data_IF_248638094905
#
_entry.id   IF_248638094905
#
_cell.length_a   1.000
_cell.length_b   1.000
_cell.length_c   1.000
_cell.angle_alpha   90.00
_cell.angle_beta   90.00
_cell.angle_gamma   90.00
#
_symmetry.space_group_name_H-M   'P 1'
#
loop_
_entity.id
_entity.type
_entity.pdbx_description
1 polymer ?
#
# COMPACT_ATOMS: atom_id res chain seq x y z
N UNK A 1 57.25 -9.32 -10.98
CA UNK A 1 55.78 -8.66 -10.48
C UNK A 1 55.55 -6.92 -10.90
N UNK A 2 54.91 -6.36 -11.18
CA UNK A 2 55.16 -5.54 -11.74
C UNK A 2 54.72 -4.35 -10.46
N UNK A 3 54.69 -3.48 -9.58
CA UNK A 3 54.57 -2.61 -8.72
C UNK A 3 52.93 -2.11 -8.69
N UNK A 4 53.13 -1.57 -10.38
CA UNK A 4 51.77 -0.48 -10.82
C UNK A 4 50.80 -1.57 -10.52
N UNK A 5 50.83 -3.03 -11.24
CA UNK A 5 49.72 -3.67 -11.25
C UNK A 5 49.29 -4.23 -10.06
N UNK A 6 49.50 -4.79 -8.83
CA UNK A 6 50.07 -4.70 -7.54
C UNK A 6 48.84 -3.36 -6.92
N UNK A 7 49.48 -2.37 -7.15
CA UNK A 7 48.59 -1.18 -6.46
C UNK A 7 47.10 -0.96 -7.61
N UNK A 8 47.27 -1.38 -8.36
CA UNK A 8 46.07 -0.95 -9.03
C UNK A 8 44.87 -1.85 -8.51
N UNK A 9 45.51 -3.41 -8.66
CA UNK A 9 44.30 -4.72 -7.80
C UNK A 9 43.51 -3.93 -6.76
N UNK A 10 44.43 -3.10 -5.94
CA UNK A 10 44.45 -3.02 -4.40
C UNK A 10 43.66 -2.03 -4.72
N UNK A 11 43.45 -0.96 -5.61
CA UNK A 11 42.46 -0.29 -5.43
C UNK A 11 41.03 -0.33 -6.64
N UNK A 12 41.28 -1.12 -7.06
CA UNK A 12 39.78 -2.06 -7.50
C UNK A 12 39.34 -2.59 -6.62
N UNK A 13 39.87 -3.38 -5.78
CA UNK A 13 39.13 -4.42 -4.53
C UNK A 13 38.30 -3.59 -3.95
N UNK A 14 39.41 -2.09 -3.16
CA UNK A 14 38.76 -1.27 -2.30
C UNK A 14 37.62 -0.68 -2.69
N UNK A 15 37.54 -0.46 -3.97
CA UNK A 15 36.97 0.63 -5.34
C UNK A 15 35.36 -0.56 -5.02
N UNK A 16 35.50 -1.58 -5.00
CA UNK A 16 34.50 -2.60 -5.35
C UNK A 16 33.78 -2.78 -3.88
N UNK A 17 34.76 -3.14 -3.08
CA UNK A 17 33.98 -3.45 -1.55
C UNK A 17 33.46 -1.85 -1.15
N UNK A 18 34.04 -0.99 -1.34
CA UNK A 18 33.26 0.12 -1.08
C UNK A 18 31.75 -0.05 -1.81
N UNK A 19 31.72 -0.15 -3.33
CA UNK A 19 30.63 -0.08 -4.00
C UNK A 19 29.60 -0.95 -3.27
N UNK A 20 30.30 -2.01 -2.96
CA UNK A 20 29.31 -3.19 -2.35
C UNK A 20 28.68 -2.50 -1.50
N UNK A 21 29.35 -1.78 -0.22
CA UNK A 21 28.89 -1.77 1.05
C UNK A 21 27.94 -0.69 0.81
N UNK A 22 28.15 0.79 -0.18
CA UNK A 22 26.99 1.50 -0.51
C UNK A 22 25.82 1.04 -0.78
N UNK A 23 25.98 0.12 -2.03
CA UNK A 23 25.23 -0.45 -2.53
C UNK A 23 23.98 -1.03 -1.42
N UNK A 24 24.66 -1.46 -0.56
CA UNK A 24 23.59 -2.64 0.48
C UNK A 24 23.26 -1.72 1.70
N UNK A 25 24.08 -0.67 2.07
CA UNK A 25 23.13 0.43 2.87
C UNK A 25 22.14 1.22 2.31
N UNK A 26 21.90 1.66 1.05
CA UNK A 26 20.91 2.14 -0.19
C UNK A 26 19.86 0.96 -0.17
N UNK A 27 20.13 0.05 -0.32
CA UNK A 27 19.11 -1.01 -0.60
C UNK A 27 18.38 -1.57 0.55
N UNK A 28 19.19 -1.67 1.71
CA UNK A 28 18.50 -1.67 2.99
C UNK A 28 17.72 -0.62 3.58
N UNK A 29 18.00 0.52 3.28
CA UNK A 29 16.79 1.76 3.29
C UNK A 29 15.93 1.55 2.56
N UNK A 30 15.78 1.67 1.50
CA UNK A 30 14.65 1.24 0.46
C UNK A 30 13.92 0.50 0.93
N UNK A 31 14.44 -0.47 1.27
CA UNK A 31 13.78 -1.64 2.03
C UNK A 31 12.80 -1.64 3.17
N UNK A 32 13.80 -0.85 4.08
CA UNK A 32 12.81 -0.87 5.55
C UNK A 32 12.02 0.30 5.17
N UNK A 33 11.97 1.35 4.41
CA UNK A 33 10.82 2.57 3.84
C UNK A 33 10.05 1.78 3.41
N UNK A 34 9.85 0.84 1.92
CA UNK A 34 8.92 0.16 1.52
C UNK A 34 7.73 -0.55 2.72
N UNK A 35 8.87 -1.59 3.63
CA UNK A 35 7.85 -1.82 4.60
C UNK A 35 7.04 -1.52 5.55
N UNK A 36 8.10 -0.04 6.15
CA UNK A 36 7.12 0.84 7.07
C UNK A 36 5.55 1.36 5.91
N UNK A 37 5.71 1.76 4.74
CA UNK A 37 4.69 2.01 3.67
C UNK A 37 3.98 0.86 3.35
N UNK A 38 3.83 -0.12 3.28
CA UNK A 38 2.99 -1.37 3.42
C UNK A 38 2.49 -1.12 4.61
N UNK A 39 2.95 -1.43 5.68
CA UNK A 39 2.42 -1.29 7.25
C UNK A 39 1.61 0.29 7.33
N UNK A 40 1.75 1.15 7.11
CA UNK A 40 1.15 2.43 7.20
C UNK A 40 -0.12 2.00 6.04
N UNK A 41 -0.16 1.68 4.54
CA UNK A 41 -1.23 1.27 4.10
C UNK A 41 -1.66 -0.10 4.22
N UNK A 42 -1.60 -1.14 5.11
CA UNK A 42 -2.12 -1.66 5.98
C UNK A 42 -3.37 -1.32 7.17
N UNK A 43 -2.11 -0.42 7.46
CA UNK A 43 -3.61 0.37 8.92
C UNK A 43 -4.43 0.94 8.28
N UNK A 44 -4.19 1.68 7.19
CA UNK A 44 -5.34 2.94 6.47
C UNK A 44 -6.07 1.79 6.02
N UNK A 45 -5.89 1.22 5.56
CA UNK A 45 -6.89 -0.15 5.18
C UNK A 45 -8.02 -0.55 5.68
N UNK A 46 -7.79 -0.94 7.33
CA UNK A 46 -8.40 -1.34 8.28
C UNK A 46 -9.39 -0.12 8.61
N UNK A 47 -8.83 1.24 8.84
CA UNK A 47 -9.45 1.94 9.29
C UNK A 47 -11.00 2.54 7.98
N UNK A 48 -10.68 2.15 6.62
CA UNK A 48 -11.49 2.05 5.63
C UNK A 48 -12.21 1.28 5.39
N UNK A 49 -11.71 -0.06 5.62
CA UNK A 49 -13.04 -1.42 5.48
C UNK A 49 -14.10 -0.68 6.92
N UNK A 50 -13.68 -0.59 8.28
CA UNK A 50 -14.49 0.05 9.21
C UNK A 50 -15.42 0.93 8.78
N UNK A 51 -14.80 2.05 8.44
CA UNK A 51 -15.62 3.06 8.07
C UNK A 51 -16.66 2.74 6.42
N UNK A 52 -16.14 1.57 5.98
CA UNK A 52 -17.31 1.26 5.13
C UNK A 52 -18.25 0.56 5.29
N UNK A 53 -18.23 -0.39 6.21
CA UNK A 53 -18.93 -1.28 7.28
C UNK A 53 -20.06 -0.10 7.92
N UNK A 54 -19.56 0.61 8.53
CA UNK A 54 -20.35 1.73 9.33
C UNK A 54 -21.51 2.43 8.31
N UNK A 55 -20.71 3.15 6.81
CA UNK A 55 -21.39 3.63 6.40
C UNK A 55 -22.72 2.91 5.62
N UNK A 56 -21.96 1.74 4.78
CA UNK A 56 -22.84 0.70 4.96
C UNK A 56 -24.40 0.63 5.96
N UNK A 57 -24.28 -0.16 7.14
CA UNK A 57 -25.41 -0.36 7.91
C UNK A 57 -25.81 1.45 8.21
N UNK A 58 -25.17 2.95 8.28
CA UNK A 58 -26.31 3.77 7.98
C UNK A 58 -27.38 3.98 7.20
N UNK A 59 -26.39 3.63 6.42
CA UNK A 59 -27.20 3.63 4.86
C UNK A 59 -29.03 2.47 5.17
N UNK A 60 -27.98 1.84 5.36
CA UNK A 60 -29.42 0.30 5.60
C UNK A 60 -30.37 1.02 6.50
N UNK A 61 -30.19 1.35 7.90
CA UNK A 61 -30.64 2.03 8.87
C UNK A 61 -31.70 3.34 8.42
N UNK A 62 -31.30 3.93 7.51
CA UNK A 62 -32.07 5.01 6.67
C UNK A 62 -32.81 4.51 6.41
N UNK A 63 -32.74 3.91 5.38
CA UNK A 63 -33.76 3.15 4.54
C UNK A 63 -34.73 2.89 5.31
N UNK A 64 -34.31 2.23 6.43
CA UNK A 64 -35.51 1.08 7.49
C UNK A 64 -36.73 2.38 7.71
N UNK A 65 -35.92 4.07 8.01
CA UNK A 65 -36.48 5.09 8.73
C UNK A 65 -37.64 5.91 7.56
N UNK A 66 -37.27 5.40 5.92
CA UNK A 66 -37.67 6.02 5.40
C UNK A 66 -39.11 5.37 4.82
N UNK A 67 -38.74 3.63 5.18
CA UNK A 67 -39.77 3.02 4.65
C UNK A 67 -40.96 2.81 5.34
N UNK A 68 -40.58 3.19 6.88
CA UNK A 68 -41.43 3.60 7.89
C UNK A 68 -42.24 4.76 7.92
N UNK A 69 -41.44 5.77 7.46
CA UNK A 69 -42.19 7.34 7.57
C UNK A 69 -43.09 7.59 6.48
N UNK A 70 -42.64 6.68 4.91
CA UNK A 70 -43.98 6.87 4.21
C UNK A 70 -44.63 5.98 4.11
N UNK A 71 -44.69 4.62 4.97
CA UNK A 71 -45.78 3.74 5.03
C UNK A 71 -45.47 2.87 4.04
N UNK A 72 -44.38 2.69 3.52
CA UNK A 72 -43.86 2.22 2.15
C UNK A 72 -43.62 0.18 2.21
N UNK A 73 -44.56 -0.29 2.08
CA UNK A 73 -44.87 -1.93 1.93
C UNK A 73 -43.39 -2.15 0.50
N UNK A 74 -42.75 -1.51 -0.03
CA UNK A 74 -42.76 -2.18 -1.47
C UNK A 74 -40.96 -0.98 -1.40
N UNK A 75 -40.06 -1.63 -1.42
CA UNK A 75 -38.82 -1.37 -1.33
C UNK A 75 -38.51 -0.39 -2.88
N UNK A 76 -39.32 -0.99 -3.94
CA UNK A 76 -39.20 -0.63 -5.33
C UNK A 76 -39.87 0.83 -5.67
N UNK A 77 -40.51 1.49 -4.44
CA UNK A 77 -41.38 2.63 -4.63
C UNK A 77 -40.67 3.59 -3.66
N UNK A 78 -39.27 2.66 -3.55
CA UNK A 78 -38.04 4.47 -2.90
C UNK A 78 -37.56 5.10 -3.69
N UNK A 79 -37.24 4.37 -4.53
CA UNK A 79 -36.16 5.06 -5.86
C UNK A 79 -36.92 6.28 -6.04
N UNK A 80 -38.07 6.69 -6.07
CA UNK A 80 -38.41 8.14 -6.13
C UNK A 80 -38.35 9.05 -5.00
N UNK A 81 -38.34 8.45 -3.71
CA UNK A 81 -38.42 8.95 -2.94
C UNK A 81 -36.55 10.09 -2.85
N UNK A 82 -36.85 11.32 -2.81
CA UNK A 82 -35.28 11.73 -2.94
C UNK A 82 -34.76 12.26 -1.67
N UNK A 83 -34.14 11.84 -1.16
CA UNK A 83 -33.58 11.85 0.29
C UNK A 83 -31.79 12.71 0.32
N UNK A 84 -31.59 13.53 0.50
CA UNK A 84 -30.33 14.29 0.63
C UNK A 84 -29.56 13.61 1.28
N UNK A 85 -30.22 13.47 2.54
CA UNK A 85 -28.89 12.92 3.38
C UNK A 85 -28.64 11.29 3.32
N UNK A 86 -29.62 10.66 2.64
CA UNK A 86 -29.02 9.38 1.86
C UNK A 86 -28.11 9.42 0.61
N UNK A 87 -28.76 10.34 -0.14
CA UNK A 87 -27.62 10.60 -1.14
C UNK A 87 -26.19 11.32 -0.65
N UNK A 88 -25.89 11.79 0.51
CA UNK A 88 -24.98 12.34 1.19
C UNK A 88 -23.65 10.81 1.34
N UNK A 89 -24.94 10.36 2.03
CA UNK A 89 -24.38 8.83 3.06
C UNK A 89 -23.34 8.00 1.72
N UNK A 90 -24.24 7.52 0.57
CA UNK A 90 -24.14 6.73 -0.24
C UNK A 90 -22.72 7.20 -1.38
N UNK A 91 -23.00 8.50 -1.46
CA UNK A 91 -21.45 9.63 -1.88
C UNK A 91 -20.27 9.39 -1.13
N UNK A 92 -20.07 9.44 0.04
CA UNK A 92 -19.25 9.01 1.07
C UNK A 92 -18.96 7.77 0.86
N UNK A 93 -19.97 6.93 0.81
CA UNK A 93 -19.66 5.08 0.98
C UNK A 93 -18.96 4.87 -0.39
N UNK A 94 -19.02 5.34 -1.67
CA UNK A 94 -18.84 5.17 -2.85
C UNK A 94 -16.75 5.88 -3.04
N UNK A 95 -17.05 7.42 -2.15
CA UNK A 95 -15.80 7.73 -1.97
C UNK A 95 -14.61 7.17 -1.21
N UNK A 96 -15.36 6.29 -0.14
CA UNK A 96 -14.17 5.16 1.06
C UNK A 96 -14.37 4.09 0.20
N UNK A 97 -15.11 3.15 -0.90
CA UNK A 97 -14.43 2.33 -1.79
C UNK A 97 -13.70 2.29 -2.57
N UNK A 98 -13.54 3.69 -3.35
CA UNK A 98 -12.64 4.33 -4.31
C UNK A 98 -11.60 3.95 -3.75
N UNK A 99 -11.11 4.67 -2.69
CA UNK A 99 -10.16 4.63 -1.83
C UNK A 99 -9.50 3.92 -1.41
N UNK A 100 -10.33 2.10 -0.77
CA UNK A 100 -10.04 0.92 -0.77
C UNK A 100 -9.68 0.07 -1.87
N UNK A 101 -10.39 0.18 -2.52
CA UNK A 101 -9.75 -0.67 -4.09
C UNK A 101 -7.97 0.41 -4.41
N UNK A 102 -7.82 1.60 -4.13
CA UNK A 102 -6.48 2.75 -4.80
C UNK A 102 -5.91 1.81 -4.12
N UNK A 103 -5.79 1.61 -2.48
CA UNK A 103 -5.32 0.82 -1.22
C UNK A 103 -4.92 -0.59 -1.30
N UNK A 104 -5.61 -1.01 -2.37
CA UNK A 104 -5.26 -2.27 -2.69
C UNK A 104 -4.60 -2.73 -3.40
N UNK A 105 -4.58 -1.52 -4.54
CA UNK A 105 -3.44 -1.44 -5.74
C UNK A 105 -2.20 -1.06 -5.42
N UNK A 106 -1.95 -0.13 -4.78
CA UNK A 106 -0.98 0.08 -4.01
C UNK A 106 -0.29 -1.33 -3.24
N UNK A 107 -0.82 -1.39 -2.21
CA UNK A 107 -0.55 -2.43 -1.53
C UNK A 107 0.09 -3.66 -2.97
N UNK A 108 -0.51 -4.28 -3.42
CA UNK A 108 -0.16 -5.13 -4.44
C UNK A 108 1.02 -4.34 -5.18
N UNK A 109 1.55 -2.93 -5.73
CA UNK A 109 2.39 -2.53 -6.61
C UNK A 109 3.72 -2.90 -5.03
N UNK A 110 3.81 -2.16 -4.08
CA UNK A 110 4.72 -2.25 -2.98
C UNK A 110 5.09 -3.58 -2.86
N UNK A 111 4.48 -4.82 -2.21
CA UNK A 111 4.44 -5.63 -2.36
C UNK A 111 5.77 -6.55 -3.25
N UNK A 112 5.12 -6.35 -4.58
CA UNK A 112 5.83 -7.00 -5.71
C UNK A 112 7.13 -6.10 -5.65
N UNK A 113 7.54 -4.66 -5.35
CA UNK A 113 8.66 -3.53 -5.02
C UNK A 113 9.30 -4.23 -3.82
N UNK A 114 8.71 -4.71 -2.70
CA UNK A 114 9.43 -5.47 -1.67
C UNK A 114 10.08 -6.49 -2.15
N UNK A 115 9.48 -7.54 -2.77
CA UNK A 115 10.03 -9.15 -3.26
C UNK A 115 11.29 -8.77 -3.78
N UNK A 116 11.21 -7.81 -4.65
CA UNK A 116 12.16 -7.52 -5.40
C UNK A 116 13.14 -7.23 -5.17
N UNK A 117 13.56 -6.24 -4.23
CA UNK A 117 14.28 -5.50 -3.21
C UNK A 117 15.00 -6.60 -2.35
N UNK A 118 14.27 -7.23 -1.73
CA UNK A 118 14.79 -8.79 -0.95
C UNK A 118 15.84 -9.28 -1.98
N UNK A 119 15.46 -9.63 -3.43
CA UNK A 119 16.14 -10.61 -4.07
C UNK A 119 17.49 -9.73 -4.51
N UNK A 120 17.55 -8.34 -4.75
CA UNK A 120 18.46 -7.31 -5.10
C UNK A 120 18.99 -7.67 -3.95
N UNK A 121 19.07 -7.13 -2.64
CA UNK A 121 19.46 -7.19 -1.47
C UNK A 121 20.28 -8.40 -1.06
N UNK A 122 20.04 -9.77 -1.46
CA UNK A 122 20.40 -11.21 -1.11
C UNK A 122 21.65 -11.29 -2.96
N UNK A 123 21.33 -10.80 -3.70
CA UNK A 123 22.65 -10.91 -4.88
C UNK A 123 23.78 -9.92 -3.92
N UNK A 124 23.54 -8.95 -3.69
CA UNK A 124 24.82 -7.47 -3.42
C UNK A 124 25.27 -8.40 -1.98
N UNK A 125 24.22 -9.25 -1.07
CA UNK A 125 24.38 -9.42 0.40
C UNK A 125 25.81 -11.08 -0.17
N UNK A 126 25.40 -11.91 -1.41
CA UNK A 126 26.35 -13.17 -2.40
C UNK A 126 27.55 -12.09 -2.35
N UNK A 127 27.60 -11.51 -3.64
CA UNK A 127 28.58 -10.62 -4.12
C UNK A 127 29.90 -10.40 -2.92
N UNK A 128 29.48 -9.92 -1.61
CA UNK A 128 30.16 -9.45 -0.80
C UNK A 128 30.69 -10.52 -0.24
N UNK A 129 30.38 -11.71 -0.19
CA UNK A 129 31.16 -12.56 0.36
C UNK A 129 31.98 -13.41 -0.62
N UNK A 130 31.95 -13.02 -1.97
CA UNK A 130 32.81 -13.32 -2.76
C UNK A 130 34.30 -12.02 -3.65
N UNK A 131 33.73 -11.01 -2.71
CA UNK A 131 34.70 -9.52 -3.64
C UNK A 131 35.53 -9.11 -2.41
#
# INVERSE_FOLDING_TARGET
MNLFTVYLEKIYQNTIKSSIVNCQENLNKKLHSTKQYIQYLNRKRVYIVELIEKLTLEIENKYIDLLDQYQISNIQRMENIENAELNALMKELNEAETDCARIEADLTYQNKTRITLERECDMIAQMSLVA
#
